data_IF_004616084946
#
_entry.id   IF_004616084946
#
_cell.length_a   1.000
_cell.length_b   1.000
_cell.length_c   1.000
_cell.angle_alpha   90.00
_cell.angle_beta   90.00
_cell.angle_gamma   90.00
#
_symmetry.space_group_name_H-M   'P 1'
#
loop_
_entity.id
_entity.type
_entity.pdbx_description
1 polymer ?
#
# COMPACT_ATOMS: atom_id res chain seq x y z
N UNK A 1 23.61 5.20 -0.93
CA UNK A 1 23.47 3.67 -0.03
C UNK A 1 22.59 4.59 1.06
N UNK A 2 23.59 4.89 1.88
CA UNK A 2 22.96 5.95 3.33
C UNK A 2 21.97 6.81 3.62
N UNK A 3 22.37 7.43 2.04
CA UNK A 3 20.95 8.42 2.04
C UNK A 3 19.55 8.04 1.62
N UNK A 4 19.27 6.98 0.99
CA UNK A 4 18.24 6.22 0.87
C UNK A 4 17.23 5.95 2.08
N UNK A 5 18.37 5.23 2.85
CA UNK A 5 17.72 5.01 4.34
C UNK A 5 17.23 5.92 5.19
N UNK A 6 18.41 6.75 4.81
CA UNK A 6 18.09 7.99 6.25
C UNK A 6 16.68 8.95 5.52
N UNK A 7 16.70 9.13 4.05
CA UNK A 7 15.36 9.88 3.26
C UNK A 7 14.38 8.71 3.84
N UNK A 8 14.23 7.29 3.92
CA UNK A 8 13.10 7.02 4.18
C UNK A 8 12.75 6.73 5.80
N UNK A 9 13.85 6.45 6.75
CA UNK A 9 13.44 6.67 8.03
C UNK A 9 12.59 8.19 8.11
N UNK A 10 12.89 8.98 7.48
CA UNK A 10 12.50 10.75 7.83
C UNK A 10 11.26 10.62 6.89
N UNK A 11 10.72 10.12 5.71
CA UNK A 11 9.35 10.31 4.98
C UNK A 11 8.69 8.89 5.92
N UNK A 12 8.81 7.82 6.50
CA UNK A 12 8.11 6.92 6.99
C UNK A 12 8.00 7.64 8.49
N UNK A 13 8.60 7.36 9.22
CA UNK A 13 8.51 8.43 10.61
C UNK A 13 8.79 9.10 11.59
N UNK A 14 9.33 10.58 10.76
CA UNK A 14 9.27 11.65 10.67
C UNK A 14 8.20 12.60 9.68
N UNK A 15 7.98 12.25 8.69
CA UNK A 15 7.09 12.60 7.81
C UNK A 15 6.10 12.94 8.14
N UNK A 16 5.33 11.82 8.64
CA UNK A 16 3.42 12.15 9.13
C UNK A 16 3.29 12.67 10.39
N UNK A 17 4.36 12.55 11.59
CA UNK A 17 4.55 12.86 12.78
C UNK A 17 4.46 14.69 12.57
N UNK A 18 5.62 14.82 11.35
CA UNK A 18 5.01 16.72 11.40
C UNK A 18 4.34 17.19 10.52
N UNK A 19 3.56 16.65 9.77
CA UNK A 19 2.02 16.56 8.93
C UNK A 19 0.87 16.69 9.67
N UNK A 20 0.98 15.97 10.76
CA UNK A 20 -0.02 15.41 11.93
C UNK A 20 0.16 17.02 12.51
N UNK A 21 1.24 17.28 13.04
CA UNK A 21 1.34 18.92 14.25
C UNK A 21 0.99 19.88 12.92
N UNK A 22 1.20 19.86 11.97
CA UNK A 22 0.97 20.84 11.06
C UNK A 22 -0.83 21.34 11.22
N UNK A 23 -0.87 20.18 11.06
CA UNK A 23 -2.84 19.75 11.24
C UNK A 23 -3.55 20.31 11.83
N UNK A 24 -3.16 19.79 13.23
CA UNK A 24 -3.68 20.53 14.55
C UNK A 24 -3.17 21.84 14.38
N UNK A 25 -2.01 22.46 14.34
CA UNK A 25 -1.80 23.92 14.39
C UNK A 25 -2.69 24.60 13.47
N UNK A 26 -3.19 24.37 12.44
CA UNK A 26 -3.77 25.04 11.06
C UNK A 26 -5.35 24.91 11.67
N UNK A 27 -6.23 23.89 12.83
CA UNK A 27 -7.22 23.46 12.76
C UNK A 27 -7.84 24.70 14.43
N UNK A 28 -6.68 24.87 15.03
CA UNK A 28 -7.02 25.65 15.96
C UNK A 28 -7.84 27.17 15.91
N UNK A 29 -9.22 27.13 15.54
CA UNK A 29 -9.80 28.38 15.35
C UNK A 29 -11.28 28.16 14.80
N UNK A 30 -11.97 27.09 14.66
CA UNK A 30 -12.68 26.47 14.02
C UNK A 30 -14.20 26.94 14.81
N UNK A 31 -14.99 27.56 15.49
CA UNK A 31 -15.71 26.98 16.53
C UNK A 31 -17.01 27.60 15.57
N UNK A 32 -17.45 26.74 15.13
CA UNK A 32 -19.00 26.68 14.37
C UNK A 32 -20.43 25.99 14.83
N UNK A 33 -21.08 26.23 14.32
CA UNK A 33 -22.62 25.43 15.16
C UNK A 33 -22.38 24.40 13.25
N UNK A 34 -21.82 22.73 14.45
CA UNK A 34 -21.81 21.23 13.65
C UNK A 34 -22.93 20.52 12.96
N UNK A 35 -23.12 20.21 12.45
CA UNK A 35 -24.22 19.21 11.20
C UNK A 35 -23.84 18.21 12.47
N UNK A 36 -25.17 17.81 12.11
CA UNK A 36 -25.48 16.21 13.08
C UNK A 36 -24.47 15.53 12.87
N UNK A 37 -24.14 14.23 13.35
CA UNK A 37 -23.13 13.48 13.40
C UNK A 37 -23.98 11.89 13.34
N UNK A 38 -23.53 10.99 12.58
CA UNK A 38 -23.83 9.55 12.41
C UNK A 38 -23.50 9.15 14.01
N UNK A 39 -24.48 8.11 14.33
CA UNK A 39 -24.40 7.69 15.41
C UNK A 39 -22.93 6.20 15.26
N UNK A 40 -22.05 6.03 15.98
CA UNK A 40 -21.06 5.06 15.87
C UNK A 40 -21.73 3.72 15.49
N UNK A 41 -21.73 3.06 14.42
CA UNK A 41 -21.79 1.57 13.95
C UNK A 41 -20.59 1.00 13.94
N UNK A 42 -20.23 -0.26 14.40
CA UNK A 42 -19.13 -1.13 13.71
C UNK A 42 -19.15 -1.55 12.29
N UNK A 43 -20.12 -2.14 12.06
CA UNK A 43 -20.41 -2.37 10.53
C UNK A 43 -19.51 -1.68 9.50
N UNK A 44 -19.27 -0.88 9.18
CA UNK A 44 -18.27 -0.41 8.61
C UNK A 44 -16.62 -0.26 8.65
N UNK A 45 -16.64 -0.36 10.05
CA UNK A 45 -15.29 -0.75 10.45
C UNK A 45 -14.94 -2.48 10.53
N UNK A 46 -16.03 -3.09 10.23
CA UNK A 46 -15.66 -4.89 10.10
C UNK A 46 -15.58 -4.60 8.69
N UNK A 47 -16.69 -4.08 7.86
CA UNK A 47 -16.75 -4.50 6.40
C UNK A 47 -15.20 -3.93 5.92
N UNK A 48 -14.48 -2.82 6.59
CA UNK A 48 -13.04 -2.12 5.79
C UNK A 48 -12.51 -3.24 5.77
N UNK A 49 -12.63 -4.12 7.69
CA UNK A 49 -11.54 -4.80 8.07
C UNK A 49 -11.73 -6.30 6.99
N UNK A 50 -12.56 -6.57 6.57
CA UNK A 50 -12.90 -7.41 5.82
C UNK A 50 -11.99 -7.49 4.27
N UNK A 51 -12.81 -6.05 3.99
CA UNK A 51 -12.25 -5.76 2.35
C UNK A 51 -10.32 -5.38 2.50
N UNK A 52 -10.01 -5.02 3.26
CA UNK A 52 -8.82 -4.46 3.71
C UNK A 52 -7.91 -6.28 3.91
N UNK A 53 -8.03 -7.13 4.58
CA UNK A 53 -7.46 -8.18 4.36
C UNK A 53 -7.65 -8.80 3.10
N UNK A 54 -8.65 -8.78 2.28
CA UNK A 54 -9.12 -9.20 1.43
C UNK A 54 -8.33 -8.83 -0.08
N UNK A 55 -8.36 -7.54 -0.06
CA UNK A 55 -7.67 -6.52 -1.55
C UNK A 55 -5.90 -7.06 -1.04
N UNK A 56 -5.74 -6.94 0.36
CA UNK A 56 -3.86 -7.33 0.54
C UNK A 56 -3.47 -8.42 0.29
N UNK A 57 -4.37 -9.69 0.42
CA UNK A 57 -4.07 -10.98 -0.02
C UNK A 57 -3.93 -11.40 -1.68
N UNK A 58 -5.32 -10.61 -1.88
CA UNK A 58 -5.60 -10.57 -3.88
C UNK A 58 -4.35 -10.39 -4.31
N UNK A 59 -3.91 -8.81 -3.96
CA UNK A 59 -2.70 -7.88 -4.41
C UNK A 59 -1.72 -9.11 -4.70
N UNK A 60 -1.39 -9.41 -2.75
CA UNK A 60 -0.51 -9.91 -3.40
C UNK A 60 -0.14 -11.85 -4.35
N UNK A 61 -1.73 -12.24 -3.98
CA UNK A 61 -1.42 -13.24 -4.78
C UNK A 61 -1.23 -12.70 -6.79
N UNK A 62 -1.66 -11.61 -6.78
CA UNK A 62 -1.63 -11.00 -8.33
C UNK A 62 0.02 -10.69 -8.39
N UNK A 63 0.70 -10.77 -7.23
CA UNK A 63 1.81 -10.23 -7.53
C UNK A 63 3.10 -11.62 -7.75
N UNK A 64 2.35 -12.55 -6.65
CA UNK A 64 3.09 -13.97 -7.23
C UNK A 64 2.94 -14.25 -8.37
N UNK A 65 1.42 -14.44 -8.44
CA UNK A 65 1.24 -14.95 -9.53
C UNK A 65 1.93 -14.22 -11.09
N UNK A 66 2.34 -12.91 -11.04
CA UNK A 66 3.05 -12.62 -12.00
C UNK A 66 4.71 -12.81 -12.07
N UNK A 67 5.30 -13.04 -10.96
CA UNK A 67 6.08 -13.85 -10.79
C UNK A 67 6.66 -14.95 -11.34
N UNK A 68 5.68 -15.63 -11.32
CA UNK A 68 5.92 -17.03 -11.72
C UNK A 68 4.94 -17.57 -13.60
N UNK A 69 4.19 -16.94 -14.04
CA UNK A 69 3.41 -16.90 -15.10
C UNK A 69 4.65 -16.40 -16.12
N UNK A 70 5.10 -15.66 -16.45
CA UNK A 70 6.69 -15.18 -17.13
C UNK A 70 7.39 -16.33 -17.60
N UNK A 71 7.77 -16.86 -15.90
CA UNK A 71 8.86 -17.40 -15.93
C UNK A 71 8.39 -18.97 -16.28
N UNK A 72 7.20 -19.93 -16.08
CA UNK A 72 6.31 -20.99 -16.75
C UNK A 72 6.80 -21.00 -18.09
N UNK A 73 6.21 -19.88 -18.73
CA UNK A 73 6.37 -19.46 -20.35
C UNK A 73 7.76 -19.77 -20.80
N UNK A 74 8.91 -19.87 -20.05
CA UNK A 74 10.25 -19.75 -20.68
C UNK A 74 10.63 -21.04 -20.87
N UNK A 75 11.58 -21.09 -21.72
CA UNK A 75 12.17 -22.74 -21.86
C UNK A 75 13.64 -22.63 -20.24
N UNK A 76 13.44 -23.77 -20.01
CA UNK A 76 14.61 -24.43 -19.39
C UNK A 76 14.34 -23.48 -17.63
N UNK A 77 12.89 -22.61 -17.48
CA UNK A 77 12.83 -22.57 -16.09
C UNK A 77 11.37 -23.74 -15.85
N UNK A 78 11.59 -23.79 -14.29
CA UNK A 78 10.30 -24.49 -13.46
C UNK A 78 9.90 -23.80 -11.88
N UNK A 79 9.33 -22.94 -12.19
CA UNK A 79 8.48 -22.12 -11.17
C UNK A 79 7.24 -23.24 -10.33
N UNK A 80 7.62 -22.70 -9.32
CA UNK A 80 6.33 -23.33 -8.21
C UNK A 80 5.63 -21.99 -7.52
N UNK A 81 4.70 -22.09 -7.48
CA UNK A 81 4.20 -21.16 -6.79
C UNK A 81 3.48 -21.73 -5.70
N UNK A 82 3.52 -20.83 -4.66
CA UNK A 82 2.85 -21.30 -3.46
C UNK A 82 1.92 -20.34 -3.08
N UNK A 83 1.14 -20.48 -2.20
CA UNK A 83 -0.11 -19.92 -1.10
C UNK A 83 0.11 -18.17 -1.29
N UNK A 84 1.38 -17.70 -0.87
CA UNK A 84 1.82 -16.85 -0.78
C UNK A 84 3.48 -16.18 -0.80
N UNK A 85 4.24 -17.34 -1.52
CA UNK A 85 5.39 -17.13 -2.22
C UNK A 85 5.55 -18.08 -3.47
N UNK A 86 6.75 -17.37 -3.69
CA UNK A 86 7.05 -18.39 -5.05
C UNK A 86 8.55 -19.24 -5.12
N UNK A 87 8.98 -20.21 -5.59
CA UNK A 87 10.46 -20.48 -5.68
C UNK A 87 10.61 -20.98 -7.47
N UNK A 88 11.84 -21.03 -8.18
CA UNK A 88 12.05 -21.93 -8.96
C UNK A 88 13.32 -22.36 -9.47
N UNK A 89 12.92 -23.39 -10.22
CA UNK A 89 14.40 -24.31 -10.66
C UNK A 89 14.93 -23.88 -12.16
N UNK A 90 15.83 -24.44 -12.23
CA UNK A 90 16.55 -24.05 -14.23
C UNK A 90 17.46 -22.38 -13.94
N UNK A 91 18.29 -22.70 -14.90
CA UNK A 91 18.85 -21.58 -14.83
C UNK A 91 19.01 -20.44 -16.33
N UNK A 92 18.05 -19.58 -15.78
CA UNK A 92 18.01 -18.59 -17.17
C UNK A 92 17.82 -17.08 -16.89
N UNK A 93 18.68 -16.39 -17.58
CA UNK A 93 19.13 -14.71 -16.50
C UNK A 93 18.02 -14.44 -17.22
N UNK A 94 16.62 -14.81 -17.55
CA UNK A 94 15.49 -13.69 -17.59
C UNK A 94 14.69 -14.01 -16.01
N UNK A 95 15.13 -15.06 -15.84
CA UNK A 95 14.51 -15.31 -14.12
C UNK A 95 14.74 -14.01 -13.38
N UNK A 96 15.72 -13.66 -13.57
CA UNK A 96 15.99 -11.60 -12.89
C UNK A 96 15.18 -11.05 -13.37
N UNK A 97 14.81 -10.96 -14.55
CA UNK A 97 13.92 -10.30 -15.06
C UNK A 97 12.83 -10.12 -15.00
N UNK A 98 12.18 -11.25 -14.38
CA UNK A 98 10.68 -11.59 -14.12
C UNK A 98 10.79 -11.60 -13.07
N UNK A 99 11.43 -11.13 -12.14
CA UNK A 99 11.32 -10.66 -10.61
C UNK A 99 10.66 -9.33 -10.68
N UNK A 100 10.48 -8.85 -11.71
CA UNK A 100 10.08 -7.25 -11.51
C UNK A 100 8.50 -7.73 -11.96
N UNK A 101 8.32 -8.47 -12.62
CA UNK A 101 6.71 -8.43 -13.23
C UNK A 101 6.30 -8.53 -12.24
N UNK A 102 6.21 -8.98 -10.98
CA UNK A 102 5.16 -9.33 -9.73
C UNK A 102 4.63 -7.83 -8.93
N UNK A 103 5.78 -6.91 -8.94
CA UNK A 103 5.81 -5.08 -8.85
C UNK A 103 5.01 -4.56 -9.61
N UNK A 104 4.99 -4.99 -11.00
CA UNK A 104 4.76 -3.91 -11.96
C UNK A 104 3.50 -4.15 -12.25
N UNK A 105 2.89 -5.48 -12.49
CA UNK A 105 1.74 -6.11 -12.14
C UNK A 105 0.57 -5.35 -11.35
N UNK A 106 0.86 -5.20 -9.89
CA UNK A 106 -0.15 -4.39 -8.73
C UNK A 106 0.47 -3.28 -9.20
N UNK A 107 1.10 -2.83 -9.32
CA UNK A 107 0.86 -1.74 -9.56
C UNK A 107 0.41 -1.09 -10.65
N UNK A 108 0.63 -1.42 -11.86
CA UNK A 108 -0.98 -1.49 -12.64
C UNK A 108 -2.79 -1.54 -12.17
N UNK A 109 -2.63 -2.94 -11.55
CA UNK A 109 -3.91 -3.29 -10.80
C UNK A 109 -4.52 -1.91 -10.34
N UNK A 110 -3.51 -1.49 -9.30
CA UNK A 110 -3.65 0.09 -8.80
C UNK A 110 -4.08 1.37 -9.31
N UNK A 111 -3.05 1.32 -10.38
CA UNK A 111 -3.41 2.40 -11.33
C UNK A 111 -4.53 2.61 -12.08
N UNK A 112 -5.29 0.94 -12.54
CA UNK A 112 -6.39 0.88 -12.60
C UNK A 112 -7.59 1.24 -12.16
N UNK A 113 -7.45 0.70 -11.08
CA UNK A 113 -8.41 1.24 -9.98
C UNK A 113 -8.94 2.21 -9.35
N UNK A 114 -7.71 3.14 -9.28
CA UNK A 114 -7.51 4.51 -9.48
C UNK A 114 -8.35 5.58 -10.18
N UNK A 115 -7.89 5.24 -11.60
CA UNK A 115 -8.62 5.52 -12.92
C UNK A 115 -10.14 4.69 -12.64
N UNK A 116 -10.47 3.62 -12.57
CA UNK A 116 -11.63 3.55 -12.09
C UNK A 116 -12.59 4.34 -11.63
N UNK A 117 -12.04 4.18 -9.72
CA UNK A 117 -12.84 5.47 -8.89
C UNK A 117 -12.91 7.09 -9.54
N UNK A 118 -11.84 6.79 -10.48
CA UNK A 118 -11.81 9.00 -10.95
C UNK A 118 -12.48 9.19 -11.73
N UNK A 119 -12.73 8.45 -12.99
CA UNK A 119 -13.46 8.13 -14.19
C UNK A 119 -15.28 7.69 -14.20
N UNK A 120 -15.29 6.55 -13.28
CA UNK A 120 -16.22 5.51 -13.08
C UNK A 120 -16.93 5.24 -11.94
N UNK A 121 -16.66 5.97 -10.63
CA UNK A 121 -16.74 5.29 -9.53
C UNK A 121 -17.60 4.71 -9.45
N UNK A 122 -17.70 3.67 -8.30
CA UNK A 122 -18.64 2.27 -8.32
C UNK A 122 -19.87 3.16 -7.62
N UNK A 123 -21.17 2.32 -8.15
CA UNK A 123 -22.25 3.16 -7.22
C UNK A 123 -22.32 2.57 -5.74
N UNK A 124 -22.14 1.15 -5.54
CA UNK A 124 -22.13 0.88 -3.84
C UNK A 124 -21.07 0.69 -3.13
N UNK A 125 -21.29 1.33 -2.26
CA UNK A 125 -20.43 1.57 -1.13
C UNK A 125 -19.23 0.55 -1.21
N UNK A 126 -19.95 -0.65 -0.59
CA UNK A 126 -18.65 -1.78 -0.92
C UNK A 126 -17.84 -1.96 -2.05
N UNK A 127 -17.64 -2.22 -3.49
CA UNK A 127 -17.67 -1.53 -4.43
C UNK A 127 -16.42 -0.46 -4.89
N UNK A 128 -16.66 0.48 -3.95
CA UNK A 128 -15.61 1.93 -3.71
C UNK A 128 -14.80 1.40 -2.99
N UNK A 129 -14.79 1.23 -1.77
CA UNK A 129 -14.08 0.40 -0.41
C UNK A 129 -12.95 -0.57 -1.25
N UNK A 130 -13.52 -1.32 -1.82
CA UNK A 130 -13.08 -2.78 -2.41
C UNK A 130 -11.83 -1.72 -3.28
N UNK A 131 -12.60 -0.76 -4.40
CA UNK A 131 -11.51 -0.42 -5.07
C UNK A 131 -10.42 0.90 -4.87
N UNK A 132 -10.65 1.18 -3.44
CA UNK A 132 -9.55 1.92 -2.50
C UNK A 132 -8.59 1.38 -2.10
N UNK A 133 -9.18 -0.03 -1.24
CA UNK A 133 -8.09 -0.87 -0.74
C UNK A 133 -7.45 -1.79 -1.94
N UNK A 134 -7.93 -1.96 -3.09
CA UNK A 134 -6.91 -2.48 -4.11
C UNK A 134 -6.08 -1.76 -4.69
N UNK A 135 -6.60 -0.40 -4.79
CA UNK A 135 -5.35 0.98 -5.37
C UNK A 135 -4.16 1.03 -4.34
N UNK A 136 -4.83 1.10 -3.00
CA UNK A 136 -4.14 1.20 -1.57
C UNK A 136 -2.82 0.03 -1.74
N UNK A 137 -3.37 -0.90 -1.58
CA UNK A 137 -2.52 -2.40 -1.54
C UNK A 137 -1.32 -2.61 -2.32
N UNK A 138 -2.26 -2.21 -3.65
CA UNK A 138 -1.35 -2.28 -4.96
C UNK A 138 0.05 -1.16 -5.40
N UNK A 139 -0.23 0.31 -4.87
CA UNK A 139 1.17 0.99 -4.98
C UNK A 139 1.66 0.81 -3.74
N UNK A 140 1.41 0.32 -2.09
CA UNK A 140 1.63 -0.06 -0.72
C UNK A 140 2.71 -1.02 -1.08
N UNK A 141 2.28 -1.91 -1.87
CA UNK A 141 3.50 -3.37 -1.81
C UNK A 141 4.21 -3.16 -3.49
N UNK A 142 3.86 -2.49 -4.35
CA UNK A 142 5.14 -2.10 -5.31
C UNK A 142 6.12 -0.98 -5.22
N UNK A 143 5.53 0.31 -4.37
CA UNK A 143 6.81 1.32 -4.42
C UNK A 143 7.93 1.40 -3.53
N UNK A 144 7.33 0.54 -2.22
CA UNK A 144 8.85 0.34 -1.80
C UNK A 144 9.51 -0.72 -1.73
N UNK A 145 9.38 -1.45 -3.35
CA UNK A 145 10.51 -2.53 -3.79
C UNK A 145 11.07 -1.63 -4.66
N UNK A 146 11.07 -0.52 -5.42
CA UNK A 146 11.71 0.23 -5.85
C UNK A 146 12.64 0.69 -4.70
N UNK A 147 12.29 1.30 -4.02
CA UNK A 147 12.99 1.67 -2.64
C UNK A 147 14.25 0.97 -2.39
N UNK A 148 13.82 -0.57 -2.06
CA UNK A 148 14.69 -1.70 -1.63
C UNK A 148 15.04 -2.55 -2.49
N UNK A 149 15.37 -2.18 -4.11
CA UNK A 149 15.91 -2.42 -4.96
C UNK A 149 16.56 -1.66 -5.68
N UNK A 150 16.44 -0.23 -5.02
CA UNK A 150 17.56 0.36 -5.34
C UNK A 150 18.74 0.87 -4.64
N UNK A 151 18.62 -0.38 -3.30
CA UNK A 151 19.94 -0.46 -2.21
C UNK A 151 20.51 -1.83 -2.05
N UNK A 152 19.49 -3.04 -2.43
CA UNK A 152 19.65 -4.35 -2.04
C UNK A 152 19.21 -5.02 -3.38
N UNK A 153 20.03 -5.27 -4.11
CA UNK A 153 20.10 -6.01 -5.10
C UNK A 153 19.31 -7.42 -5.57
N UNK A 154 19.35 -8.03 -4.39
CA UNK A 154 18.60 -9.43 -4.36
C UNK A 154 17.08 -9.14 -4.47
N UNK A 155 16.77 -8.56 -3.95
CA UNK A 155 15.06 -8.15 -3.77
C UNK A 155 14.71 -8.36 -5.18
N UNK A 156 13.51 -8.15 -5.53
CA UNK A 156 12.76 -8.72 -6.55
C UNK A 156 13.20 -7.78 -7.81
N UNK A 157 12.71 -6.30 -7.55
CA UNK A 157 13.22 -4.95 -8.56
C UNK A 157 14.25 -5.03 -8.76
N UNK A 158 15.38 -4.84 -7.71
CA UNK A 158 16.78 -5.02 -7.29
C UNK A 158 17.18 -6.05 -8.84
N UNK A 159 16.84 -7.15 -8.71
CA UNK A 159 17.44 -8.00 -9.67
C UNK A 159 16.99 -8.36 -11.05
N UNK A 160 15.34 -7.42 -11.64
CA UNK A 160 14.93 -6.79 -12.50
C UNK A 160 16.02 -5.28 -12.82
N UNK A 161 16.36 -4.65 -12.04
CA UNK A 161 17.13 -3.39 -12.27
C UNK A 161 18.60 -3.93 -12.61
N UNK A 162 19.32 -4.91 -11.97
CA UNK A 162 20.34 -5.17 -12.75
C UNK A 162 20.67 -6.23 -13.82
N UNK A 163 19.25 -6.94 -14.37
CA UNK A 163 19.03 -7.64 -15.57
C UNK A 163 19.46 -6.36 -16.54
N UNK A 164 18.04 -5.22 -16.60
CA UNK A 164 18.42 -4.28 -17.41
C UNK A 164 20.03 -3.20 -16.92
N UNK A 165 20.48 -3.68 -16.25
CA UNK A 165 21.48 -2.73 -16.35
C UNK A 165 21.68 -1.33 -16.22
N UNK A 166 20.26 -1.11 -15.02
CA UNK A 166 20.58 0.16 -14.88
C UNK A 166 21.20 0.33 -13.77
N UNK A 167 22.53 1.86 -14.08
CA UNK A 167 23.21 2.28 -13.35
C UNK A 167 22.97 2.44 -11.85
N UNK A 168 24.00 2.73 -11.08
CA UNK A 168 24.01 3.15 -9.76
C UNK A 168 22.77 4.55 -9.72
N UNK A 169 22.99 5.49 -10.53
CA UNK A 169 22.45 6.84 -10.40
C UNK A 169 21.06 6.72 -10.17
N UNK A 170 20.66 5.81 -11.47
CA UNK A 170 19.64 5.55 -12.00
C UNK A 170 18.58 4.98 -11.19
N UNK A 171 19.24 3.96 -10.58
CA UNK A 171 18.77 3.09 -9.02
C UNK A 171 18.31 4.50 -8.05
N UNK A 172 19.31 4.93 -7.73
CA UNK A 172 19.43 5.98 -6.76
C UNK A 172 17.98 6.81 -6.95
N UNK A 173 18.06 7.49 -8.29
CA UNK A 173 17.08 8.64 -8.74
C UNK A 173 15.68 7.91 -8.31
N UNK A 174 15.29 6.57 -9.05
CA UNK A 174 14.13 6.07 -8.86
C UNK A 174 13.88 5.86 -7.45
N UNK A 175 14.74 5.24 -6.21
CA UNK A 175 14.30 5.51 -5.14
C UNK A 175 13.84 6.35 -4.25
N UNK A 176 14.69 7.38 -5.06
CA UNK A 176 14.48 9.01 -4.10
C UNK A 176 13.04 9.59 -4.32
N UNK A 177 12.71 9.31 -6.11
CA UNK A 177 11.37 9.35 -6.15
C UNK A 177 10.47 9.20 -5.50
N UNK A 178 10.43 7.41 -5.61
CA UNK A 178 9.47 6.86 -5.00
C UNK A 178 8.94 7.05 -3.58
N UNK A 179 9.88 7.62 -2.52
CA UNK A 179 9.50 8.07 -1.49
C UNK A 179 8.61 9.39 -0.80
N UNK A 180 8.67 10.51 -2.37
CA UNK A 180 7.63 11.31 -1.87
C UNK A 180 6.14 10.81 -2.53
N UNK A 181 6.81 10.09 -3.72
CA UNK A 181 5.14 9.71 -4.33
C UNK A 181 4.70 8.93 -3.45
N UNK A 182 5.20 8.05 -2.45
CA UNK A 182 4.72 6.85 -1.44
C UNK A 182 3.87 8.04 -0.50
N UNK A 183 4.13 9.45 0.00
CA UNK A 183 3.86 10.33 0.69
C UNK A 183 2.37 10.67 0.02
N UNK A 184 2.66 11.19 -1.40
CA UNK A 184 1.60 11.85 -1.99
C UNK A 184 0.44 11.00 -2.29
N UNK A 185 0.82 10.28 -2.18
CA UNK A 185 -0.21 9.38 -2.61
C UNK A 185 -1.22 8.73 -1.20
N UNK A 186 -0.35 8.50 -0.16
CA UNK A 186 -1.00 8.61 1.06
C UNK A 186 -1.68 9.20 1.71
N UNK A 187 -1.13 10.37 1.48
CA UNK A 187 -2.87 11.86 1.47
C UNK A 187 -3.48 12.15 0.62
N UNK A 188 -3.03 11.81 -0.24
CA UNK A 188 -4.13 11.84 -1.65
C UNK A 188 -5.39 10.79 -1.14
N UNK A 189 -5.20 9.29 -0.36
CA UNK A 189 -5.99 8.60 -0.30
C UNK A 189 -7.13 9.01 0.96
N UNK A 190 -6.70 10.15 1.41
CA UNK A 190 -7.50 10.56 2.36
C UNK A 190 -9.02 11.14 2.10
N UNK A 191 -8.70 11.73 1.12
CA UNK A 191 -10.06 12.31 0.23
C UNK A 191 -10.94 11.53 -0.34
N UNK A 192 -10.29 10.23 -1.06
CA UNK A 192 -11.96 9.22 -1.23
C UNK A 192 -12.25 7.95 -0.16
N UNK A 193 -11.77 8.68 0.90
CA UNK A 193 -12.06 8.07 2.04
C UNK A 193 -12.75 8.59 2.86
N UNK A 194 -12.75 9.89 2.86
CA UNK A 194 -13.50 11.11 3.83
C UNK A 194 -14.65 11.21 2.96
N UNK A 195 -15.32 10.93 1.60
CA UNK A 195 -16.29 10.87 0.55
C UNK A 195 -16.98 9.77 0.67
N UNK A 196 -16.87 8.96 1.79
CA UNK A 196 -17.77 7.16 2.15
C UNK A 196 -18.56 7.81 3.40
N UNK A 197 -18.02 8.92 4.10
CA UNK A 197 -18.28 9.52 5.11
C UNK A 197 -20.09 9.59 4.66
N UNK A 198 -21.21 9.03 5.96
CA UNK A 198 -22.28 8.81 5.43
C UNK A 198 -23.20 10.77 5.62
N UNK A 199 -22.83 11.54 6.09
CA UNK A 199 -23.34 12.42 6.36
C UNK A 199 -22.26 13.40 6.98
N UNK A 200 -22.34 14.95 6.18
CA UNK A 200 -21.12 16.05 6.04
C UNK A 200 -20.91 16.27 7.74
N UNK A 201 -21.40 16.06 8.24
CA UNK A 201 -20.89 16.42 9.81
C UNK A 201 -19.80 15.17 10.57
N UNK A 202 -20.30 14.17 10.16
CA UNK A 202 -19.38 13.28 10.78
C UNK A 202 -17.31 13.54 10.01
N UNK A 203 -17.27 14.39 9.42
CA UNK A 203 -16.17 15.09 8.36
C UNK A 203 -15.57 16.52 8.53
N UNK A 204 -17.01 17.20 9.36
CA UNK A 204 -17.34 18.43 9.28
C UNK A 204 -15.71 19.19 9.92
N UNK A 205 -15.13 18.57 10.86
CA UNK A 205 -13.65 19.50 11.76
C UNK A 205 -12.91 18.48 11.86
N UNK A 206 -11.31 19.25 11.93
CA UNK A 206 -10.47 18.15 11.22
C UNK A 206 -10.41 16.58 12.38
N UNK A 207 -10.39 17.27 13.77
CA UNK A 207 -11.03 16.08 14.80
C UNK A 207 -11.98 14.82 14.17
N UNK A 208 -12.95 15.83 13.81
CA UNK A 208 -14.28 14.52 13.12
C UNK A 208 -13.27 13.90 11.63
N UNK A 209 -12.86 14.37 10.82
CA UNK A 209 -12.22 13.46 9.91
C UNK A 209 -11.16 12.62 10.16
N UNK A 210 -10.22 13.06 11.11
CA UNK A 210 -9.24 12.12 11.79
C UNK A 210 -10.34 10.57 12.67
N UNK A 211 -11.25 11.21 13.38
CA UNK A 211 -11.71 10.18 14.07
C UNK A 211 -12.80 8.96 13.21
N UNK A 212 -13.47 9.94 11.51
CA UNK A 212 -13.85 9.27 10.60
C UNK A 212 -12.57 7.84 9.76
N UNK A 213 -11.19 8.48 9.71
CA UNK A 213 -10.01 7.78 9.12
C UNK A 213 -9.85 6.54 9.81
N UNK A 214 -9.75 6.98 10.75
CA UNK A 214 -9.17 5.81 12.37
C UNK A 214 -10.16 5.23 12.19
N UNK A 215 -11.54 4.91 12.08
CA UNK A 215 -12.37 3.98 12.11
C UNK A 215 -12.58 3.11 10.45
N UNK A 216 -11.95 3.60 9.54
CA UNK A 216 -12.33 3.42 8.44
C UNK A 216 -11.44 2.51 7.81
N UNK A 217 -9.96 2.86 8.19
CA UNK A 217 -8.83 2.46 7.79
C UNK A 217 -8.18 2.30 8.85
N UNK A 218 -7.81 3.15 9.61
CA UNK A 218 -6.60 2.58 10.84
C UNK A 218 -6.68 1.29 11.26
N UNK A 219 -8.04 1.17 12.57
CA UNK A 219 -8.39 0.52 13.03
C UNK A 219 -8.65 -0.65 12.23
N UNK A 220 -9.35 -0.97 11.25
CA UNK A 220 -9.60 -2.13 10.23
C UNK A 220 -8.50 -2.48 9.88
N UNK A 221 -7.20 -1.75 9.32
CA UNK A 221 -6.02 -2.44 9.13
C UNK A 221 -5.30 -2.80 10.10
N UNK A 222 -5.07 -2.11 11.41
CA UNK A 222 -5.05 -2.75 12.39
C UNK A 222 -5.52 -4.48 12.91
N UNK A 223 -7.19 -4.35 12.69
CA UNK A 223 -7.15 -5.88 13.00
C UNK A 223 -7.44 -6.51 11.88
N UNK A 224 -6.99 -6.15 10.46
CA UNK A 224 -6.44 -6.86 9.55
C UNK A 224 -5.56 -7.66 9.50
N UNK A 225 -4.37 -7.24 10.07
CA UNK A 225 -2.71 -7.49 10.21
C UNK A 225 -3.04 -8.91 10.53
N UNK A 226 -3.70 -9.23 12.36
CA UNK A 226 -3.66 -10.58 12.37
C UNK A 226 -4.39 -11.73 11.22
N UNK A 227 -5.63 -11.22 10.65
CA UNK A 227 -5.92 -12.33 9.53
C UNK A 227 -5.31 -12.69 8.79
N UNK A 228 -4.31 -11.54 8.11
CA UNK A 228 -3.80 -11.37 6.43
C UNK A 228 -2.54 -12.33 6.87
N UNK A 229 -1.78 -12.24 8.36
CA UNK A 229 -0.54 -13.37 9.03
C UNK A 229 -1.00 -14.55 9.06
N UNK A 230 -2.08 -14.90 9.58
CA UNK A 230 -2.57 -16.30 9.77
C UNK A 230 -3.42 -17.07 8.50
N UNK A 231 -3.33 -16.25 7.21
CA UNK A 231 -3.53 -16.15 6.08
C UNK A 231 -2.29 -16.79 5.00
N UNK A 232 -0.42 -16.37 5.95
CA UNK A 232 -0.13 -16.31 5.18
C UNK A 232 0.70 -18.26 5.39
N UNK A 233 1.55 -18.64 4.79
CA UNK A 233 1.85 -19.82 4.54
C UNK A 233 3.10 -19.72 5.91
N UNK A 234 3.18 -20.71 6.94
CA UNK A 234 3.94 -20.58 8.34
C UNK A 234 5.52 -20.45 7.92
N UNK A 235 6.13 -19.58 8.38
CA UNK A 235 7.27 -19.32 7.99
C UNK A 235 7.78 -18.39 9.45
N UNK A 236 9.33 -18.17 9.43
CA UNK A 236 9.58 -17.10 9.92
C UNK A 236 8.50 -15.71 10.57
N UNK A 237 8.50 -15.09 11.97
CA UNK A 237 7.76 -13.84 11.63
C UNK A 237 8.16 -12.85 11.07
N UNK A 238 9.58 -12.66 10.55
CA UNK A 238 9.82 -11.83 9.31
C UNK A 238 9.44 -12.06 8.27
N UNK A 239 9.39 -12.77 7.62
CA UNK A 239 8.98 -13.35 6.54
C UNK A 239 6.90 -13.76 6.46
N UNK A 240 6.70 -13.87 7.53
CA UNK A 240 4.77 -13.19 7.10
C UNK A 240 4.38 -11.91 7.86
N UNK A 241 5.37 -11.41 8.44
CA UNK A 241 4.80 -9.86 9.06
C UNK A 241 5.33 -8.28 8.62
N UNK A 242 6.64 -8.91 7.54
CA UNK A 242 7.07 -7.45 7.46
C UNK A 242 6.29 -6.83 6.16
N UNK A 243 5.86 -7.51 5.37
CA UNK A 243 5.23 -6.55 3.95
C UNK A 243 3.89 -6.36 5.27
N UNK A 244 3.20 -6.81 5.46
CA UNK A 244 1.69 -5.96 6.19
C UNK A 244 2.19 -5.21 6.90
N UNK A 245 3.02 -5.01 7.71
CA UNK A 245 3.37 -4.50 8.95
C UNK A 245 4.35 -3.24 8.35
N UNK A 246 5.01 -3.30 7.21
CA UNK A 246 5.89 -2.33 6.75
C UNK A 246 4.45 -1.21 5.33
N UNK A 247 3.90 -1.99 4.65
CA UNK A 247 2.18 -1.57 4.67
C UNK A 247 1.61 -0.56 5.71
N UNK A 248 1.30 -1.00 6.36
CA UNK A 248 0.59 -0.57 7.72
C UNK A 248 1.03 0.64 7.69
N UNK A 249 2.34 0.51 8.45
CA UNK A 249 3.70 1.68 8.46
C UNK A 249 3.79 3.07 7.84
N UNK A 250 4.03 2.63 6.56
CA UNK A 250 4.90 3.72 5.24
C UNK A 250 2.99 4.16 4.67
N UNK A 251 1.75 3.31 4.84
CA UNK A 251 0.68 3.57 4.08
C UNK A 251 -0.58 4.24 5.13
N UNK A 252 -0.34 3.44 6.05
CA UNK A 252 -1.88 3.85 7.20
C UNK A 252 -1.63 4.94 7.59
N UNK A 253 -0.38 4.99 8.54
CA UNK A 253 0.10 6.20 9.06
C UNK A 253 -0.04 7.67 8.52
N UNK A 254 0.70 7.43 7.60
CA UNK A 254 0.76 9.17 6.42
C UNK A 254 -0.74 9.27 6.21
N UNK A 255 -1.84 7.96 5.91
CA UNK A 255 -3.18 8.22 5.84
C UNK A 255 -4.05 9.20 6.79
N UNK A 256 -3.63 8.66 8.19
CA UNK A 256 -4.17 9.24 9.23
C UNK A 256 -3.56 10.61 9.33
N UNK A 257 -2.21 10.90 9.63
CA UNK A 257 -1.85 11.82 9.53
C UNK A 257 -2.26 13.04 8.60
N UNK A 258 -2.69 12.42 7.50
CA UNK A 258 -2.98 13.35 6.48
C UNK A 258 -4.46 14.06 6.82
N UNK A 259 -6.08 13.15 7.73
CA UNK A 259 -7.12 13.78 7.84
C UNK A 259 -7.36 14.69 8.71
#
# INVERSE_FOLDING_TARGET
MQWIVIASLLTVVVGPLLWGAVGVLRSRGAAASLPPRSEWSWRPTLHSTALYAFSFSLIFFIQELFLVVPKALTPGLRPTLFHNNHHWDGDNPLAHLFQGTGALAILLVAIACTVWLKLRPPRGMGWRLFAIWMAFHGYFQSLPQIVVGSVVPQNDVGMAFDYLQLGASTKFALGLMALPLIAALAIGFAKPLLALAPQAGDIATPGRRSGFIFRIATLPALLALPLIIAMRVPGSLDQVAIVPVAEFVIGVWWLQAAA
#
